data_IF_512373546950
#
_entry.id   IF_512373546950
#
_cell.length_a   1.000
_cell.length_b   1.000
_cell.length_c   1.000
_cell.angle_alpha   90.00
_cell.angle_beta   90.00
_cell.angle_gamma   90.00
#
_symmetry.space_group_name_H-M   'P 1'
#
loop_
_entity.id
_entity.type
_entity.pdbx_description
1 polymer ?
#
# COMPACT_ATOMS: atom_id res chain seq x y z
N UNK A 1 14.74 -21.39 -27.88
CA UNK A 1 15.43 -21.10 -26.79
C UNK A 1 14.74 -20.21 -26.16
N UNK A 2 13.56 -20.70 -25.11
CA UNK A 2 12.59 -19.59 -23.87
C UNK A 2 13.53 -18.86 -23.48
N UNK A 3 13.74 -17.88 -23.57
CA UNK A 3 14.15 -16.39 -22.12
C UNK A 3 13.09 -16.96 -21.31
N UNK A 4 13.68 -17.44 -20.46
CA UNK A 4 13.09 -17.91 -19.21
C UNK A 4 12.56 -16.12 -18.39
N UNK A 5 11.87 -15.80 -18.44
CA UNK A 5 11.24 -14.19 -18.03
C UNK A 5 11.93 -14.24 -16.38
N UNK A 6 12.86 -13.80 -16.19
CA UNK A 6 14.08 -13.52 -14.35
C UNK A 6 12.36 -13.07 -13.81
N UNK A 7 12.51 -13.79 -12.72
CA UNK A 7 11.05 -12.77 -11.65
C UNK A 7 11.69 -12.01 -11.28
N UNK A 8 10.98 -10.80 -11.76
CA UNK A 8 11.14 -9.54 -11.13
C UNK A 8 10.73 -9.56 -9.33
N UNK A 9 11.55 -8.61 -8.46
CA UNK A 9 11.92 -8.88 -7.22
C UNK A 9 12.00 -7.42 -7.06
N UNK A 10 11.13 -6.93 -5.98
CA UNK A 10 11.26 -5.86 -5.58
C UNK A 10 10.46 -5.87 -4.10
N UNK A 11 11.15 -5.40 -2.68
CA UNK A 11 10.99 -4.90 -1.35
C UNK A 11 9.70 -3.80 -1.36
N UNK A 12 8.55 -4.00 -1.32
CA UNK A 12 7.79 -2.93 -1.17
C UNK A 12 7.25 -3.16 0.31
N UNK A 13 7.30 -1.68 1.12
CA UNK A 13 6.74 -1.34 1.85
C UNK A 13 5.62 -0.68 1.68
N UNK A 14 4.78 -1.04 2.67
CA UNK A 14 2.91 -0.26 2.93
C UNK A 14 2.59 0.54 4.37
N UNK A 15 2.77 1.62 3.99
CA UNK A 15 2.17 2.44 5.09
C UNK A 15 1.03 3.48 5.09
N UNK A 16 0.31 3.75 6.09
CA UNK A 16 -1.02 4.58 5.92
C UNK A 16 -0.94 6.06 6.05
N UNK A 17 -1.40 6.66 7.22
CA UNK A 17 -1.26 7.50 7.88
C UNK A 17 -0.34 7.96 8.69
N UNK A 18 0.80 9.50 8.95
CA UNK A 18 1.59 9.76 9.59
C UNK A 18 1.02 11.34 10.61
N UNK A 19 0.63 10.37 11.88
CA UNK A 19 -1.03 11.74 12.70
C UNK A 19 -0.08 11.71 14.37
N UNK A 20 -0.49 12.72 14.54
CA UNK A 20 0.09 12.79 16.78
C UNK A 20 -1.35 11.74 16.67
N UNK A 21 -1.21 10.99 17.82
CA UNK A 21 -1.90 10.05 18.55
C UNK A 21 -3.01 10.84 18.88
N UNK A 22 -3.00 12.11 19.83
CA UNK A 22 -4.27 12.69 19.89
C UNK A 22 -5.02 13.01 18.81
N UNK A 23 -4.58 12.78 17.79
CA UNK A 23 -5.31 13.72 16.33
C UNK A 23 -5.59 12.37 15.57
N UNK A 24 -5.36 11.12 15.96
CA UNK A 24 -5.81 10.09 14.65
C UNK A 24 -6.29 9.99 13.95
N UNK A 25 -7.58 10.64 14.32
CA UNK A 25 -8.91 10.37 13.71
C UNK A 25 -8.44 11.91 12.54
N UNK A 26 -7.73 12.60 12.49
CA UNK A 26 -7.64 13.88 11.34
C UNK A 26 -7.17 13.23 10.38
N UNK A 27 -6.88 12.17 9.88
CA UNK A 27 -6.37 11.52 8.26
C UNK A 27 -6.96 10.11 8.31
N UNK A 28 -6.99 9.87 7.37
CA UNK A 28 -7.17 8.57 6.70
C UNK A 28 -8.81 7.82 7.55
N UNK A 29 -8.81 6.66 7.34
CA UNK A 29 -9.97 6.25 8.27
C UNK A 29 -10.09 6.07 9.37
N UNK A 30 -10.91 5.97 10.44
CA UNK A 30 -11.21 6.32 11.66
C UNK A 30 -11.22 4.80 12.17
N UNK A 31 -11.09 4.32 13.56
CA UNK A 31 -11.23 2.96 14.09
C UNK A 31 -9.74 2.34 14.62
N UNK A 32 -10.07 1.91 15.63
CA UNK A 32 -9.15 1.11 15.80
C UNK A 32 -8.02 0.29 15.34
N UNK A 33 -8.41 -0.80 14.17
CA UNK A 33 -8.14 -1.25 13.24
C UNK A 33 -7.45 -0.35 12.40
N UNK A 34 -7.90 0.89 11.87
CA UNK A 34 -7.07 1.75 10.97
C UNK A 34 -5.68 2.45 11.73
N UNK A 35 -6.39 2.65 13.60
CA UNK A 35 -5.28 3.03 14.45
C UNK A 35 -3.60 2.57 14.06
N UNK A 36 -4.18 0.85 13.88
CA UNK A 36 -2.89 0.47 13.99
C UNK A 36 -1.97 0.52 13.19
N UNK A 37 -2.17 0.97 12.08
CA UNK A 37 -1.40 1.52 10.92
C UNK A 37 -0.83 3.18 10.56
N UNK A 38 -1.60 3.61 11.78
CA UNK A 38 -1.10 5.00 12.01
C UNK A 38 -0.19 5.49 12.72
N UNK A 39 1.33 5.76 11.96
CA UNK A 39 3.26 6.29 12.77
C UNK A 39 2.43 7.97 13.42
N UNK A 40 3.48 8.14 14.60
CA UNK A 40 3.49 9.22 14.65
C UNK A 40 4.65 10.20 13.93
N UNK A 41 4.63 11.48 13.78
CA UNK A 41 5.42 12.02 12.78
C UNK A 41 7.16 11.60 13.02
N UNK A 42 7.21 11.97 14.67
CA UNK A 42 8.52 11.32 15.08
C UNK A 42 9.26 10.21 14.67
N UNK A 43 8.07 9.18 15.26
CA UNK A 43 8.34 7.68 14.83
C UNK A 43 8.58 7.54 12.82
N UNK A 44 7.61 8.19 12.38
CA UNK A 44 8.24 8.02 10.81
C UNK A 44 9.17 8.92 10.47
N UNK A 45 9.78 9.82 11.07
CA UNK A 45 11.12 10.66 11.05
C UNK A 45 11.84 9.60 11.20
N UNK A 46 12.26 8.73 12.11
CA UNK A 46 13.27 7.60 12.85
C UNK A 46 13.22 6.38 11.70
N UNK A 47 11.79 5.91 11.23
CA UNK A 47 11.59 4.80 10.30
C UNK A 47 12.73 5.64 9.24
N UNK A 48 12.42 6.45 8.68
CA UNK A 48 12.96 7.24 7.75
C UNK A 48 14.89 7.54 7.31
N UNK A 49 15.04 7.56 8.69
CA UNK A 49 16.83 7.95 9.09
C UNK A 49 16.97 6.56 9.03
N UNK A 50 16.41 5.56 9.80
CA UNK A 50 16.98 4.20 9.53
C UNK A 50 16.74 3.28 8.82
N UNK A 51 15.64 3.63 7.73
CA UNK A 51 15.85 3.44 6.20
C UNK A 51 17.21 3.58 5.93
N UNK A 52 17.30 4.95 5.70
CA UNK A 52 18.32 5.80 4.49
C UNK A 52 19.74 5.21 5.06
N UNK A 53 19.79 4.58 6.25
CA UNK A 53 21.35 3.98 6.45
C UNK A 53 21.72 3.27 6.31
N UNK A 54 20.90 2.37 5.91
CA UNK A 54 20.67 1.04 5.42
C UNK A 54 20.73 0.19 3.97
N UNK A 55 19.98 1.24 3.32
CA UNK A 55 19.90 0.98 1.78
C UNK A 55 20.10 2.75 1.24
N UNK A 56 21.34 2.01 -0.15
CA UNK A 56 21.92 2.04 -0.88
C UNK A 56 21.22 3.05 -2.02
N UNK A 57 20.43 3.11 -2.50
CA UNK A 57 19.44 3.57 -3.63
C UNK A 57 18.52 4.12 -2.80
N UNK A 58 18.14 5.27 -3.81
CA UNK A 58 16.26 5.59 -3.62
C UNK A 58 15.50 4.48 -3.82
N UNK A 59 14.05 4.72 -3.21
CA UNK A 59 12.98 4.27 -3.94
C UNK A 59 13.06 4.08 -5.24
N UNK A 60 12.66 3.23 -5.80
CA UNK A 60 12.09 3.19 -7.81
C UNK A 60 10.57 3.40 -7.39
N UNK A 61 10.46 3.95 -8.69
CA UNK A 61 8.62 3.80 -9.14
C UNK A 61 8.11 2.76 -9.74
N UNK A 62 6.91 2.22 -9.64
CA UNK A 62 6.60 1.24 -10.38
C UNK A 62 6.69 1.46 -11.70
N UNK A 63 6.54 2.09 -12.46
CA UNK A 63 6.58 2.71 -13.79
C UNK A 63 8.13 2.30 -13.83
N UNK A 64 9.56 2.75 -13.55
CA UNK A 64 10.78 2.10 -13.74
C UNK A 64 10.76 0.99 -13.58
N UNK A 65 9.91 -0.52 -13.08
CA UNK A 65 9.99 -1.89 -12.77
C UNK A 65 8.97 -2.00 -14.04
N UNK A 66 7.85 -1.50 -14.75
CA UNK A 66 7.57 -1.65 -15.74
C UNK A 66 7.58 -1.79 -17.04
N UNK A 67 8.81 -0.43 -17.40
CA UNK A 67 9.22 -0.09 -18.23
C UNK A 67 10.42 -1.02 -18.49
N UNK A 68 11.15 -1.46 -17.37
CA UNK A 68 12.29 -2.38 -17.64
C UNK A 68 13.08 -1.48 -17.99
N UNK A 69 12.96 -0.64 -17.22
CA UNK A 69 14.53 -0.03 -16.98
C UNK A 69 15.48 -0.52 -15.96
N UNK A 70 16.64 0.38 -15.96
CA UNK A 70 17.43 -0.27 -15.03
C UNK A 70 17.48 -0.30 -13.90
N UNK A 71 17.07 -1.48 -12.87
CA UNK A 71 16.92 -1.08 -11.44
C UNK A 71 18.37 -1.51 -10.32
N UNK A 72 18.50 -0.74 -9.18
CA UNK A 72 19.14 -1.47 -8.58
C UNK A 72 19.32 -3.06 -8.24
N UNK A 73 20.48 -3.37 -7.74
CA UNK A 73 20.25 -4.85 -7.61
C UNK A 73 19.12 -5.20 -6.76
N UNK A 74 19.15 -4.40 -5.65
CA UNK A 74 17.89 -5.10 -4.27
C UNK A 74 16.77 -3.25 -4.46
N UNK A 75 15.99 -3.20 -5.74
CA UNK A 75 14.85 -2.16 -5.68
C UNK A 75 14.57 -2.23 -4.59
N UNK A 76 13.55 -1.49 -4.00
CA UNK A 76 12.75 -1.45 -3.27
C UNK A 76 11.64 0.03 -3.54
N UNK A 77 10.40 -0.08 -2.77
CA UNK A 77 9.61 1.05 -2.81
C UNK A 77 8.75 1.22 -1.99
N UNK A 78 8.37 2.53 -1.58
CA UNK A 78 7.49 3.03 -0.42
C UNK A 78 5.97 3.15 -1.13
N UNK A 79 5.25 2.92 -0.61
CA UNK A 79 3.67 3.05 -0.74
C UNK A 79 3.10 3.27 0.52
N UNK A 80 1.70 4.23 0.38
CA UNK A 80 0.56 4.59 0.72
C UNK A 80 -0.02 4.40 0.52
N UNK A 81 -1.36 3.96 1.62
CA UNK A 81 -3.04 3.42 1.38
C UNK A 81 -4.03 4.99 1.74
N UNK A 82 -5.16 4.47 0.94
CA UNK A 82 -6.25 5.10 1.93
C UNK A 82 -6.38 6.32 1.27
N UNK A 83 -5.38 6.88 1.52
CA UNK A 83 -5.66 8.72 0.32
C UNK A 83 -6.02 9.28 1.44
N UNK A 84 -5.32 9.48 3.12
CA UNK A 84 -5.75 10.62 3.83
C UNK A 84 -4.88 11.79 3.95
N UNK A 85 -5.32 12.45 5.00
CA UNK A 85 -4.73 13.70 4.56
C UNK A 85 -3.35 13.93 4.68
N UNK A 86 -2.91 13.15 5.66
CA UNK A 86 -1.37 12.83 5.87
C UNK A 86 -0.52 13.12 5.19
N UNK A 87 -0.98 12.44 3.96
CA UNK A 87 -0.23 12.13 2.84
C UNK A 87 0.31 13.27 2.16
N UNK A 88 -0.27 14.58 2.36
CA UNK A 88 -0.42 15.69 1.40
C UNK A 88 0.73 16.50 2.81
N UNK A 89 0.09 16.48 3.23
CA UNK A 89 0.27 17.48 4.59
C UNK A 89 1.66 17.20 5.28
N UNK A 90 1.79 15.92 5.75
CA UNK A 90 3.21 15.41 6.40
C UNK A 90 3.59 14.31 5.72
N UNK A 91 3.70 13.56 4.96
CA UNK A 91 4.54 12.43 4.47
C UNK A 91 5.27 13.08 3.36
N UNK A 92 4.56 13.61 2.01
CA UNK A 92 5.17 13.58 1.14
C UNK A 92 6.39 15.18 1.40
N UNK A 93 6.18 15.72 1.92
CA UNK A 93 7.34 16.88 2.62
C UNK A 93 8.84 16.16 3.15
N UNK A 94 8.05 15.16 4.03
CA UNK A 94 9.15 14.30 4.73
C UNK A 94 10.23 13.66 3.65
N UNK A 95 9.53 12.65 3.44
CA UNK A 95 10.26 11.87 1.53
C UNK A 95 11.57 12.77 1.07
N UNK A 96 10.34 13.93 0.64
CA UNK A 96 11.32 14.79 -0.40
C UNK A 96 12.49 15.77 -0.05
N UNK A 97 12.21 15.74 1.24
CA UNK A 97 13.39 16.35 2.06
C UNK A 97 15.43 15.43 2.19
N UNK A 98 14.53 13.63 1.83
CA UNK A 98 15.51 13.31 1.65
C UNK A 98 15.49 12.59 -0.21
N UNK A 99 15.20 13.02 -0.47
CA UNK A 99 15.22 13.15 -2.17
C UNK A 99 14.25 11.92 -2.57
N UNK A 100 13.39 11.51 -2.11
CA UNK A 100 12.40 10.25 -2.24
C UNK A 100 10.95 10.62 -2.91
N UNK A 101 10.41 9.48 -3.50
CA UNK A 101 9.32 9.29 -4.33
C UNK A 101 8.55 8.42 -3.47
N UNK A 102 7.38 8.43 -3.62
CA UNK A 102 6.46 7.01 -3.54
C UNK A 102 5.48 7.06 -4.02
N UNK A 103 4.31 5.81 -3.54
CA UNK A 103 3.40 6.03 -4.43
C UNK A 103 2.14 6.09 -3.49
N UNK A 104 0.99 6.76 -3.52
CA UNK A 104 -0.22 6.98 -3.13
C UNK A 104 -1.25 6.45 -3.44
N UNK A 105 -2.38 5.79 -2.88
CA UNK A 105 -3.05 4.88 -3.35
C UNK A 105 -4.45 5.63 -2.80
N UNK A 106 -5.76 5.87 -3.74
CA UNK A 106 -6.27 7.14 -3.16
C UNK A 106 -7.76 6.40 -3.27
N UNK A 107 -8.29 6.21 -2.01
CA UNK A 107 -10.04 5.90 -2.31
C UNK A 107 -10.73 6.61 -2.56
N UNK A 108 -10.85 6.83 -3.72
CA UNK A 108 -12.31 7.63 -4.63
C UNK A 108 -13.44 8.44 -4.08
N UNK A 109 -14.35 7.38 -3.34
CA UNK A 109 -15.30 7.73 -2.87
C UNK A 109 -15.14 9.07 -1.70
N UNK A 110 -14.00 8.88 -0.77
CA UNK A 110 -13.32 9.63 0.10
C UNK A 110 -12.87 11.36 -0.11
N UNK A 111 -12.54 11.35 -1.49
CA UNK A 111 -12.05 12.48 -1.93
C UNK A 111 -12.45 13.87 -1.82
N UNK A 112 -11.75 14.84 -1.12
CA UNK A 112 -12.82 15.68 -0.17
C UNK A 112 -13.41 15.68 1.06
N UNK A 113 -13.69 14.43 1.29
CA UNK A 113 -13.92 14.36 2.56
C UNK A 113 -13.04 14.72 3.53
N UNK A 114 -13.96 14.91 4.91
CA UNK A 114 -13.15 15.56 6.45
C UNK A 114 -11.88 14.43 6.23
N UNK A 115 -10.58 14.30 6.74
CA UNK A 115 -9.75 13.53 6.99
C UNK A 115 -9.01 12.72 5.69
N UNK A 116 -9.77 13.15 4.50
CA UNK A 116 -9.03 12.54 3.40
C UNK A 116 -8.62 14.05 2.22
N UNK A 117 -7.62 14.13 1.34
CA UNK A 117 -7.08 14.71 0.69
C UNK A 117 -8.00 15.59 -0.48
N UNK A 118 -7.52 16.64 -0.85
CA UNK A 118 -8.68 17.23 -1.71
C UNK A 118 -8.02 17.12 -3.46
N UNK A 119 -9.03 17.40 -4.25
CA UNK A 119 -8.50 16.90 -5.76
C UNK A 119 -7.20 17.54 -6.09
N UNK A 120 -7.33 19.23 -5.78
CA UNK A 120 -5.97 20.21 -5.74
C UNK A 120 -4.61 19.36 -4.82
N UNK A 121 -4.90 18.82 -3.50
CA UNK A 121 -3.66 18.17 -3.19
C UNK A 121 -3.06 16.90 -3.59
N UNK A 122 -4.35 15.89 -4.27
CA UNK A 122 -3.63 14.68 -5.02
C UNK A 122 -2.89 15.56 -6.37
N UNK A 123 -3.71 16.41 -7.16
CA UNK A 123 -2.82 16.60 -8.08
C UNK A 123 -1.13 17.51 -8.18
N UNK A 124 -1.29 17.71 -6.89
CA UNK A 124 -0.25 18.77 -6.45
C UNK A 124 1.15 17.29 -6.50
N UNK A 125 0.40 16.21 -5.56
CA UNK A 125 1.44 15.45 -5.05
C UNK A 125 1.84 14.65 -6.36
N UNK A 126 1.25 14.28 -7.81
CA UNK A 126 1.62 13.80 -9.14
C UNK A 126 2.38 15.11 -9.54
N UNK A 127 2.32 16.66 -9.45
CA UNK A 127 3.14 17.48 -9.75
C UNK A 127 4.35 17.53 -9.65
N UNK A 128 4.26 17.05 -7.91
CA UNK A 128 5.95 16.77 -7.07
C UNK A 128 6.90 15.80 -7.42
N UNK A 129 6.01 14.98 -8.26
CA UNK A 129 6.71 13.55 -8.72
C UNK A 129 6.33 12.31 -8.14
N UNK A 130 5.53 12.05 -7.28
CA UNK A 130 4.31 11.00 -6.69
C UNK A 130 3.95 10.19 -7.63
N UNK A 131 3.67 8.93 -7.78
CA UNK A 131 2.54 8.29 -8.22
C UNK A 131 1.64 8.21 -7.63
N UNK A 132 0.44 8.31 -8.06
CA UNK A 132 -0.88 7.93 -7.99
C UNK A 132 -1.69 6.90 -8.07
N UNK A 133 -2.26 6.16 -7.43
CA UNK A 133 -2.74 5.08 -7.79
C UNK A 133 -4.42 4.96 -7.43
N UNK A 134 -5.27 4.05 -7.84
CA UNK A 134 -6.44 3.59 -7.10
C UNK A 134 -6.17 2.58 -5.90
N UNK A 135 -6.93 3.28 -4.64
CA UNK A 135 -6.98 2.03 -3.57
C UNK A 135 -8.63 1.80 -3.76
N UNK A 136 -9.64 1.37 -5.03
CA UNK A 136 -10.68 1.11 -5.19
C UNK A 136 -11.67 2.21 -4.79
N UNK A 137 -12.97 2.35 -5.19
CA UNK A 137 -13.75 3.61 -5.04
C UNK A 137 -14.04 3.90 -3.34
N UNK A 138 -14.75 2.90 -2.78
CA UNK A 138 -15.25 2.54 -1.45
C UNK A 138 -14.82 2.03 -0.36
N UNK A 139 -13.80 1.53 -0.81
CA UNK A 139 -12.80 0.64 0.18
C UNK A 139 -13.85 -0.55 0.98
N UNK A 140 -14.56 -1.44 0.26
CA UNK A 140 -14.70 -2.85 0.59
C UNK A 140 -14.17 -3.77 1.78
N UNK A 141 -14.43 -3.88 3.00
CA UNK A 141 -14.40 -4.68 4.04
C UNK A 141 -13.81 -5.82 3.66
N UNK A 142 -14.81 -6.60 2.65
CA UNK A 142 -14.39 -7.82 1.99
C UNK A 142 -14.36 -7.87 0.52
N UNK A 143 -13.02 -6.79 0.10
CA UNK A 143 -13.24 -6.79 -1.25
C UNK A 143 -12.44 -7.99 -2.14
N UNK A 144 -12.00 -9.34 -1.78
CA UNK A 144 -11.88 -10.66 -2.17
C UNK A 144 -13.23 -11.76 -2.14
N UNK A 145 -14.28 -10.82 -1.69
CA UNK A 145 -15.42 -11.74 -1.72
C UNK A 145 -16.29 -10.87 -2.26
N UNK A 146 -15.70 -9.78 -3.01
CA UNK A 146 -17.55 -9.03 -3.65
C UNK A 146 -17.61 -9.97 -5.14
N UNK A 147 -18.79 -9.68 -5.47
CA UNK A 147 -18.69 -10.44 -7.03
C UNK A 147 -17.83 -9.70 -8.06
N UNK A 148 -17.53 -10.40 -9.07
CA UNK A 148 -16.37 -10.15 -10.07
C UNK A 148 -17.50 -8.30 -10.56
N UNK A 149 -18.59 -8.60 -11.19
CA UNK A 149 -18.86 -7.55 -11.65
C UNK A 149 -18.26 -6.26 -10.38
N UNK A 150 -18.71 -6.11 -9.00
CA UNK A 150 -18.63 -5.37 -8.19
C UNK A 150 -17.13 -4.81 -8.38
N UNK A 151 -16.30 -6.13 -8.21
CA UNK A 151 -14.69 -5.78 -8.09
C UNK A 151 -14.28 -4.85 -9.73
N UNK A 152 -15.21 -5.57 -10.89
CA UNK A 152 -14.61 -4.70 -12.17
C UNK A 152 -15.36 -3.16 -11.77
N UNK A 153 -16.52 -2.83 -11.48
CA UNK A 153 -17.00 -1.05 -11.28
C UNK A 153 -16.04 -0.85 -9.96
N UNK A 154 -15.68 -1.35 -9.17
CA UNK A 154 -14.68 -0.16 -7.58
C UNK A 154 -13.83 -0.29 -8.51
N UNK A 155 -12.74 -1.02 -9.60
CA UNK A 155 -11.32 -0.60 -9.70
C UNK A 155 -11.77 0.41 -11.02
N UNK A 156 -13.03 0.22 -12.19
CA UNK A 156 -13.09 1.19 -13.51
C UNK A 156 -13.44 2.61 -12.85
N UNK A 157 -14.29 2.20 -12.17
CA UNK A 157 -14.81 3.83 -11.87
C UNK A 157 -13.58 4.68 -10.78
N UNK A 158 -12.71 4.02 -9.85
CA UNK A 158 -12.09 5.21 -9.39
C UNK A 158 -10.81 5.14 -10.54
N UNK A 159 -10.50 4.07 -11.31
CA UNK A 159 -9.06 4.73 -12.43
C UNK A 159 -9.85 5.92 -13.01
N UNK A 160 -11.01 5.82 -13.66
CA UNK A 160 -11.44 6.78 -14.25
C UNK A 160 -11.81 8.35 -13.71
N UNK A 161 -12.15 8.42 -12.37
CA UNK A 161 -12.39 9.29 -11.44
C UNK A 161 -11.05 9.95 -11.21
N UNK A 162 -9.68 8.73 -10.81
CA UNK A 162 -8.57 9.97 -10.92
C UNK A 162 -7.70 10.21 -12.68
N UNK A 163 -7.96 9.43 -13.20
CA UNK A 163 -7.32 9.50 -14.22
C UNK A 163 -8.19 11.00 -15.21
N UNK A 164 -9.31 10.98 -14.72
CA UNK A 164 -10.06 12.40 -15.32
C UNK A 164 -9.34 13.79 -14.50
N UNK A 165 -9.42 13.32 -13.11
CA UNK A 165 -8.31 14.69 -12.52
C UNK A 165 -7.10 14.80 -12.47
N UNK A 166 -6.40 13.72 -12.89
CA UNK A 166 -5.09 14.05 -12.77
C UNK A 166 -4.57 14.39 -14.76
N UNK A 167 -5.42 14.28 -15.16
CA UNK A 167 -5.52 13.96 -16.98
C UNK A 167 -4.89 13.54 -17.91
N UNK A 168 -4.32 12.05 -17.04
CA UNK A 168 -3.64 11.03 -17.86
C UNK A 168 -3.70 10.17 -16.85
N UNK A 169 -4.23 8.75 -17.63
CA UNK A 169 -4.42 7.46 -17.35
C UNK A 169 -3.95 7.19 -16.13
N UNK A 170 -4.70 6.66 -15.50
CA UNK A 170 -4.03 5.63 -14.11
C UNK A 170 -4.11 4.25 -14.20
N UNK A 171 -3.18 3.97 -13.78
CA UNK A 171 -2.46 1.45 -14.72
C UNK A 171 -2.37 1.29 -13.55
N UNK A 172 -2.17 2.26 -11.96
CA UNK A 172 -1.87 1.20 -11.31
C UNK A 172 -2.85 1.17 -9.85
N UNK A 173 -3.08 0.81 -8.74
CA UNK A 173 -3.90 -0.42 -8.00
C UNK A 173 -3.37 -0.42 -6.39
N UNK A 174 -3.98 -0.51 -5.80
CA UNK A 174 -3.41 -1.79 -4.37
C UNK A 174 -4.87 -1.78 -4.09
N UNK A 175 -5.17 -3.10 -3.40
CA UNK A 175 -5.93 -3.68 -2.95
C UNK A 175 -6.45 -3.36 -1.49
N UNK A 176 -7.85 -2.71 -1.13
CA UNK A 176 -7.95 -2.59 0.02
C UNK A 176 -8.31 -3.38 1.14
N UNK A 177 -8.04 -3.41 2.59
CA UNK A 177 -7.84 -4.20 3.37
C UNK A 177 -7.24 -5.43 3.26
N UNK A 178 -6.14 -5.21 2.23
CA UNK A 178 -5.22 -6.33 2.27
C UNK A 178 -5.60 -7.88 1.62
N UNK A 179 -6.76 -7.90 1.55
CA UNK A 179 -7.34 -9.03 1.06
C UNK A 179 -7.87 -9.63 -0.52
N UNK A 180 -6.33 -10.45 -0.80
CA UNK A 180 -5.87 -10.83 -2.15
C UNK A 180 -6.57 -11.68 -2.84
N UNK A 181 -7.22 -11.89 -3.70
CA UNK A 181 -7.40 -13.39 -4.15
C UNK A 181 -7.00 -12.92 -6.03
N UNK A 182 -6.78 -14.15 -6.91
CA UNK A 182 -6.43 -14.00 -8.17
C UNK A 182 -7.26 -13.55 -8.87
N UNK A 183 -9.34 -13.67 -8.52
CA UNK A 183 -10.28 -13.09 -9.12
C UNK A 183 -10.02 -11.12 -9.11
N UNK A 184 -9.28 -11.01 -8.00
CA UNK A 184 -9.18 -9.63 -7.77
C UNK A 184 -7.95 -9.15 -8.72
N UNK A 185 -7.18 -9.48 -9.10
CA UNK A 185 -6.12 -9.15 -9.98
C UNK A 185 -6.86 -9.70 -11.54
N UNK A 186 -7.46 -10.54 -11.76
CA UNK A 186 -8.10 -10.60 -13.26
C UNK A 186 -8.91 -9.45 -13.48
N UNK A 187 -10.00 -8.86 -12.34
CA UNK A 187 -11.00 -8.43 -12.49
C UNK A 187 -10.13 -7.05 -13.06
N UNK A 188 -9.06 -6.44 -11.64
CA UNK A 188 -8.06 -5.40 -12.11
C UNK A 188 -7.24 -5.07 -13.55
N UNK A 189 -6.88 -6.47 -14.00
CA UNK A 189 -6.74 -6.22 -15.32
C UNK A 189 -7.35 -6.05 -16.57
N UNK A 190 -8.69 -6.76 -16.44
CA UNK A 190 -10.01 -6.57 -17.26
C UNK A 190 -10.21 -4.85 -17.45
N UNK A 191 -10.03 -3.86 -16.11
CA UNK A 191 -10.22 -2.51 -16.00
C UNK A 191 -8.80 -1.80 -16.89
N UNK A 192 -7.70 -2.98 -17.05
CA UNK A 192 -6.55 -1.99 -17.47
C UNK A 192 -6.09 -1.52 -16.57
N UNK A 193 -5.56 -2.19 -15.17
CA UNK A 193 -4.65 -1.86 -13.98
C UNK A 193 -3.50 -3.03 -14.52
N UNK A 194 -2.13 -2.21 -14.75
CA UNK A 194 -1.20 -2.66 -15.15
C UNK A 194 -0.08 -3.49 -13.61
N UNK A 195 -0.65 -2.75 -12.66
CA UNK A 195 0.45 -3.30 -11.30
C UNK A 195 -0.26 -2.64 -10.38
N UNK A 196 -0.63 -4.08 -9.45
CA UNK A 196 -1.67 -4.17 -8.11
C UNK A 196 -0.41 -4.23 -7.10
N UNK A 197 -0.49 -3.90 -6.43
CA UNK A 197 0.10 -3.93 -4.84
C UNK A 197 -0.80 -4.72 -3.73
N UNK A 198 -0.14 -5.72 -3.51
CA UNK A 198 -1.25 -6.53 -2.17
C UNK A 198 -0.67 -6.40 -0.94
N UNK A 199 -1.33 -6.73 -0.01
CA UNK A 199 -0.67 -6.77 1.20
C UNK A 199 0.20 -8.15 1.70
N UNK A 200 0.34 -8.94 0.29
CA UNK A 200 1.41 -9.96 0.69
C UNK A 200 3.16 -10.40 1.08
N UNK A 201 3.52 -10.53 1.92
CA UNK A 201 4.97 -9.84 2.23
C UNK A 201 5.68 -10.77 1.92
N UNK A 202 5.76 -10.40 0.40
CA UNK A 202 6.53 -11.25 -0.64
C UNK A 202 7.42 -10.49 -1.59
N UNK A 203 8.64 -10.48 -1.83
CA UNK A 203 9.49 -9.97 -2.86
C UNK A 203 9.24 -10.31 -4.33
N UNK A 204 8.59 -11.72 -4.46
CA UNK A 204 8.27 -11.91 -5.74
C UNK A 204 7.27 -11.12 -6.67
N UNK A 205 7.57 -10.86 -7.54
CA UNK A 205 6.48 -10.05 -8.24
C UNK A 205 5.45 -11.45 -9.08
N UNK A 206 4.30 -11.66 -9.39
CA UNK A 206 3.51 -12.43 -10.09
C UNK A 206 3.09 -11.79 -11.01
N UNK A 207 2.56 -12.26 -12.33
CA UNK A 207 1.76 -11.62 -13.49
C UNK A 207 0.57 -12.41 -13.38
N UNK A 208 -0.93 -11.61 -13.91
CA UNK A 208 -2.12 -12.17 -13.51
C UNK A 208 -2.32 -11.51 -14.79
N UNK A 209 -3.02 -12.41 -16.12
CA UNK A 209 -2.95 -11.32 -17.80
C UNK A 209 -1.95 -10.45 -17.82
N UNK A 210 -2.01 -8.86 -17.71
CA UNK A 210 -1.43 -8.25 -18.20
C UNK A 210 -1.24 -7.15 -16.82
N UNK A 211 -1.72 -7.73 -16.03
CA UNK A 211 -1.58 -7.03 -14.73
C UNK A 211 -0.17 -7.77 -13.61
N UNK A 212 0.64 -7.15 -13.28
CA UNK A 212 2.05 -7.11 -12.85
C UNK A 212 1.61 -7.06 -10.95
N UNK A 213 0.95 -7.84 -10.34
CA UNK A 213 1.12 -8.07 -9.02
C UNK A 213 2.34 -8.18 -8.03
N UNK A 214 2.55 -6.68 -7.45
CA UNK A 214 3.29 -6.95 -6.33
C UNK A 214 2.62 -6.92 -4.90
N UNK A 215 3.61 -8.03 -3.91
CA UNK A 215 3.72 -8.14 -2.91
C UNK A 215 4.09 -6.87 -1.73
N UNK A 216 3.52 -6.51 -0.30
CA UNK A 216 4.10 -5.56 0.28
C UNK A 216 4.23 -6.48 1.60
N UNK A 217 5.71 -5.38 2.51
CA UNK A 217 5.76 -5.87 3.91
C UNK A 217 4.85 -4.27 4.39
N UNK A 218 3.96 -5.02 5.16
CA UNK A 218 2.87 -3.49 6.13
C UNK A 218 3.48 -3.10 6.95
N UNK A 219 3.35 -2.00 6.99
CA UNK A 219 4.39 -1.15 8.32
C UNK A 219 2.94 -0.81 9.64
N UNK A 220 3.19 -1.30 11.01
CA UNK A 220 2.20 -1.06 11.77
C UNK A 220 2.89 -0.33 12.55
N UNK A 221 2.17 0.42 13.78
CA UNK A 221 2.57 1.65 14.48
C UNK A 221 3.10 0.74 15.72
N UNK A 222 3.64 -0.47 16.19
CA UNK A 222 3.88 -0.87 17.23
C UNK A 222 5.49 -1.52 16.74
N UNK A 223 5.87 -1.25 15.21
CA UNK A 223 6.98 -1.71 14.42
C UNK A 223 8.33 -0.74 14.66
N UNK A 224 9.60 -0.86 14.99
CA UNK A 224 10.45 -0.13 15.38
C UNK A 224 11.43 0.42 14.11
N UNK A 225 12.14 1.23 14.29
CA UNK A 225 12.85 1.92 13.39
C UNK A 225 13.71 0.79 12.36
N UNK A 226 14.23 -0.16 13.47
CA UNK A 226 15.36 -1.17 12.87
C UNK A 226 14.31 -2.34 12.09
N UNK A 227 13.58 -2.42 12.69
CA UNK A 227 12.30 -3.49 11.86
C UNK A 227 11.71 -2.75 10.39
N UNK A 228 11.39 -1.73 10.36
CA UNK A 228 11.34 -0.69 8.94
C UNK A 228 12.31 -1.31 7.82
N UNK A 229 13.90 -0.86 8.58
CA UNK A 229 15.20 -0.73 8.19
C UNK A 229 15.60 -2.14 7.30
N UNK A 230 15.56 -2.99 8.34
CA UNK A 230 15.64 -4.20 8.11
C UNK A 230 14.71 -4.84 7.01
N UNK A 231 13.84 -4.54 6.90
CA UNK A 231 12.56 -4.84 5.49
C UNK A 231 13.14 -4.14 4.60
N UNK A 232 13.36 -3.14 4.51
CA UNK A 232 13.72 -2.21 3.01
C UNK A 232 15.00 -2.70 2.92
N UNK A 233 16.20 -2.90 3.54
CA UNK A 233 17.67 -3.54 3.15
C UNK A 233 17.34 -5.30 2.86
N UNK A 234 15.76 -5.67 2.90
CA UNK A 234 16.14 -7.23 2.77
C UNK A 234 16.31 -8.27 3.29
N UNK A 235 16.59 -7.78 5.27
CA UNK A 235 16.50 -8.75 5.98
C UNK A 235 16.05 -9.90 5.64
N UNK A 236 16.95 -10.87 6.23
CA UNK A 236 15.63 -12.12 6.10
C UNK A 236 14.52 -12.29 7.25
N UNK A 237 15.18 -12.24 8.90
CA UNK A 237 14.78 -12.19 9.68
C UNK A 237 13.28 -11.15 9.63
N UNK A 238 13.06 -10.02 9.94
CA UNK A 238 11.81 -9.17 10.26
C UNK A 238 10.90 -9.48 8.81
N UNK A 239 11.10 -9.98 7.43
CA UNK A 239 10.31 -10.01 6.75
C UNK A 239 9.87 -11.68 6.96
N UNK A 240 10.44 -12.62 7.03
CA UNK A 240 10.15 -13.95 7.52
C UNK A 240 9.19 -14.29 8.77
N UNK A 241 9.15 -13.26 9.83
CA UNK A 241 8.21 -13.20 10.56
C UNK A 241 7.43 -12.77 10.52
N UNK A 242 6.92 -11.55 9.65
CA UNK A 242 5.89 -11.04 8.58
C UNK A 242 5.07 -12.00 7.85
N UNK A 243 5.70 -12.44 7.21
CA UNK A 243 5.13 -13.94 6.37
C UNK A 243 4.19 -14.71 7.32
N UNK A 244 5.56 -15.21 8.03
CA UNK A 244 4.50 -16.07 9.48
C UNK A 244 3.32 -15.99 9.65
N UNK A 245 3.51 -14.62 10.36
CA UNK A 245 2.24 -13.61 10.94
C UNK A 245 0.76 -13.85 9.98
N UNK A 246 0.87 -13.72 8.61
CA UNK A 246 0.15 -13.35 7.17
C UNK A 246 0.22 -15.15 7.26
N UNK A 247 0.47 -16.29 6.91
CA UNK A 247 0.21 -17.30 7.04
C UNK A 247 -0.66 -17.82 8.16
N UNK A 248 -0.24 -17.94 9.44
CA UNK A 248 -0.77 -18.00 10.76
C UNK A 248 -2.57 -17.33 10.15
N UNK A 249 -2.34 -16.23 9.85
CA UNK A 249 -3.87 -15.44 9.38
C UNK A 249 -4.49 -16.32 8.81
N UNK A 250 -4.17 -16.38 7.67
CA UNK A 250 -4.98 -17.12 6.65
C UNK A 250 -5.17 -18.94 7.33
N UNK A 251 -4.77 -18.93 7.64
CA UNK A 251 -5.17 -20.24 8.36
C UNK A 251 -5.95 -20.16 9.44
N UNK A 252 -6.12 -19.35 10.57
CA UNK A 252 -7.04 -18.80 10.95
C UNK A 252 -8.46 -18.35 10.54
N UNK A 253 -8.56 -17.75 9.86
CA UNK A 253 -9.81 -17.18 8.80
C UNK A 253 -9.99 -17.70 7.86
N UNK A 254 -9.33 -19.31 7.66
CA UNK A 254 -9.96 -20.38 6.96
C UNK A 254 -10.85 -21.03 7.97
N UNK A 255 -10.25 -21.33 9.40
CA UNK A 255 -10.54 -22.62 10.16
C UNK A 255 -12.03 -21.79 10.85
N UNK A 256 -11.69 -20.27 11.51
CA UNK A 256 -12.25 -19.55 12.18
C UNK A 256 -13.67 -18.89 11.88
N UNK A 257 -14.36 -18.27 11.04
CA UNK A 257 -15.14 -17.85 10.25
C UNK A 257 -15.09 -16.05 10.58
N UNK A 258 -16.29 -16.36 11.61
CA UNK A 258 -17.33 -15.84 12.60
C UNK A 258 -16.53 -15.63 14.08
N UNK A 259 -15.95 -16.86 14.44
CA UNK A 259 -15.25 -16.47 15.64
C UNK A 259 -13.99 -15.64 15.79
N UNK A 260 -13.08 -15.87 14.24
CA UNK A 260 -11.86 -14.89 14.16
C UNK A 260 -12.41 -13.83 14.39
N UNK A 261 -13.65 -13.34 13.93
CA UNK A 261 -13.92 -11.74 13.92
C UNK A 261 -14.17 -11.36 15.07
N UNK A 262 -14.60 -12.33 16.23
CA UNK A 262 -15.27 -11.48 17.61
C UNK A 262 -13.64 -11.71 19.03
N UNK A 263 -12.83 -12.86 18.18
CA UNK A 263 -11.40 -12.37 18.95
C UNK A 263 -10.62 -11.55 18.65
N UNK A 264 -10.44 -10.75 17.00
CA UNK A 264 -9.94 -9.68 16.34
C UNK A 264 -11.06 -8.34 17.25
N UNK A 265 -12.21 -8.33 17.75
CA UNK A 265 -12.84 -7.35 18.15
C UNK A 265 -12.39 -7.39 19.77
N UNK A 266 -12.18 -8.34 20.56
CA UNK A 266 -11.53 -8.80 21.95
C UNK A 266 -10.17 -7.43 21.78
N UNK A 267 -9.14 -8.47 21.28
CA UNK A 267 -8.03 -7.94 21.55
C UNK A 267 -7.61 -6.33 20.92
N UNK A 268 -8.37 -5.64 19.79
CA UNK A 268 -8.71 -3.77 19.67
C UNK A 268 -9.20 -3.70 21.06
N UNK A 269 -10.01 -4.43 21.89
CA UNK A 269 -10.72 -3.39 23.15
C UNK A 269 -9.97 -3.78 24.17
N UNK A 270 -9.05 -4.85 24.20
CA UNK A 270 -8.11 -5.01 24.88
C UNK A 270 -6.48 -4.01 24.97
N UNK A 271 -6.30 -3.05 24.27
CA UNK A 271 -5.49 -2.06 24.49
C UNK A 271 -5.75 -0.59 24.01
N UNK A 272 -6.87 -0.51 25.01
CA UNK A 272 -7.06 1.09 25.58
C UNK A 272 -7.54 1.35 26.96
#
# INVERSE_FOLDING_TARGET
MGSGSERKRVISLGYHDVVELATHQTSGFAGADAALYKLEPDQFDRHLAAISKVVSDRPILVTDLMADKATPARPWMITFDDGGLSSYTTIADRLEMIGWRAHFFITTDYIGAPAFMSREQIRDLRRRGHIIGSHSCSHPLRFAACPRAELKREWKESVNVLSDLLGERVRIASVPGGQYSRHVAEAAADTRIEALFTSEPTTRCAKVENCLVIGRYSIQRWMTPDVAAGMASGQFAPRFRQWLWWEIKKIIKTLGGDYYLRLRKSFADGFN
#
